data_IF_051662634751
#
_entry.id   IF_051662634751
#
_cell.length_a   1.000
_cell.length_b   1.000
_cell.length_c   1.000
_cell.angle_alpha   90.00
_cell.angle_beta   90.00
_cell.angle_gamma   90.00
#
_symmetry.space_group_name_H-M   'P 1'
#
loop_
_entity.id
_entity.type
_entity.pdbx_description
1 polymer ?
#
# COMPACT_ATOMS: atom_id res chain seq x y z
N UNK A 1 11.07 12.83 6.67
CA UNK A 1 9.40 13.33 5.43
C UNK A 1 9.26 12.21 4.42
N UNK A 2 7.81 12.81 3.94
CA UNK A 2 7.36 12.38 3.04
C UNK A 2 8.16 12.68 1.29
N UNK A 3 8.74 11.21 0.36
CA UNK A 3 9.23 11.39 -0.86
C UNK A 3 8.12 11.61 -1.77
N UNK A 4 9.03 12.16 -3.10
CA UNK A 4 7.64 12.12 -4.04
C UNK A 4 6.96 11.32 -4.64
N UNK A 5 7.37 10.04 -4.35
CA UNK A 5 6.59 8.75 -4.91
C UNK A 5 5.26 8.95 -3.61
N UNK A 6 5.59 8.84 -2.21
CA UNK A 6 4.13 9.03 -1.63
C UNK A 6 3.70 10.04 -1.70
N UNK A 7 3.52 11.71 -1.99
CA UNK A 7 2.91 12.41 -2.33
C UNK A 7 2.05 12.56 -3.81
N UNK A 8 2.86 12.01 -4.64
CA UNK A 8 2.01 11.43 -5.93
C UNK A 8 0.90 10.64 -5.54
N UNK A 9 1.18 9.99 -4.69
CA UNK A 9 0.08 8.36 -4.73
C UNK A 9 -0.61 8.83 -3.78
N UNK A 10 -0.85 10.16 -2.43
CA UNK A 10 -1.52 10.71 -1.79
C UNK A 10 -2.54 11.50 -3.02
N UNK A 11 -1.73 12.13 -3.66
CA UNK A 11 -2.34 12.82 -4.72
C UNK A 11 -3.69 12.35 -5.28
N UNK A 12 -2.81 11.11 -6.00
CA UNK A 12 -3.57 10.07 -7.14
C UNK A 12 -5.16 9.82 -6.24
N UNK A 13 -4.89 9.29 -4.90
CA UNK A 13 -6.14 8.65 -3.86
C UNK A 13 -6.83 10.04 -3.30
N UNK A 14 -6.84 11.47 -3.63
CA UNK A 14 -6.93 12.66 -2.94
C UNK A 14 -8.21 13.05 -4.06
N UNK A 15 -7.85 12.90 -5.29
CA UNK A 15 -8.39 13.82 -6.58
C UNK A 15 -8.71 12.45 -7.37
N UNK A 16 -8.64 11.12 -6.97
CA UNK A 16 -9.28 9.97 -7.80
C UNK A 16 -8.24 10.82 -9.39
N UNK A 17 -8.61 9.55 -10.31
CA UNK A 17 -8.21 9.62 -11.95
C UNK A 17 -8.91 11.28 -12.36
N UNK A 18 -9.58 11.73 -11.87
CA UNK A 18 -10.71 12.84 -12.60
C UNK A 18 -10.66 14.24 -12.23
N UNK A 19 -9.55 14.39 -11.17
CA UNK A 19 -8.83 15.81 -10.87
C UNK A 19 -10.05 16.91 -10.44
N UNK A 20 -10.81 16.62 -9.49
CA UNK A 20 -11.91 16.97 -9.18
C UNK A 20 -11.37 17.56 -7.97
N UNK A 21 -11.60 18.53 -7.10
CA UNK A 21 -11.41 19.34 -5.79
C UNK A 21 -12.14 17.83 -4.79
N UNK A 22 -11.33 17.33 -3.80
CA UNK A 22 -11.64 16.35 -2.89
C UNK A 22 -13.15 16.50 -2.48
N UNK A 23 -14.24 15.48 -2.16
CA UNK A 23 -15.38 15.72 -1.21
C UNK A 23 -14.64 16.29 0.03
N UNK A 24 -15.76 16.93 0.74
CA UNK A 24 -15.47 17.38 2.63
C UNK A 24 -15.31 16.75 3.28
N UNK A 25 -14.93 16.36 4.66
CA UNK A 25 -14.92 16.03 5.46
C UNK A 25 -16.13 14.81 5.72
N UNK A 26 -16.59 13.63 5.70
CA UNK A 26 -17.38 12.88 5.36
C UNK A 26 -18.17 12.54 4.71
N UNK A 27 -17.45 12.60 3.13
CA UNK A 27 -18.07 11.95 2.41
C UNK A 27 -17.66 10.63 2.15
N UNK A 28 -18.44 9.70 2.28
CA UNK A 28 -18.23 8.36 2.01
C UNK A 28 -18.01 7.95 0.66
N UNK A 29 -16.56 7.64 0.55
CA UNK A 29 -16.15 6.92 -0.59
C UNK A 29 -16.16 5.50 -0.64
N UNK A 30 -15.82 4.50 -2.19
CA UNK A 30 -16.60 3.22 -1.96
C UNK A 30 -15.75 2.50 -1.16
N UNK A 31 -14.79 2.98 0.14
CA UNK A 31 -13.97 2.04 1.19
C UNK A 31 -14.94 2.53 2.23
N UNK A 32 -16.22 3.17 2.39
CA UNK A 32 -17.15 3.32 3.59
C UNK A 32 -16.57 4.23 4.40
N UNK A 33 -15.06 5.16 4.29
CA UNK A 33 -14.59 6.49 5.18
C UNK A 33 -13.87 7.20 4.05
N UNK A 34 -14.03 8.11 4.47
CA UNK A 34 -13.15 9.31 4.02
C UNK A 34 -11.79 9.33 3.87
N UNK A 35 -11.18 10.25 2.48
CA UNK A 35 -9.33 10.20 2.97
C UNK A 35 -8.86 10.78 4.01
N UNK A 36 -9.27 11.84 4.65
CA UNK A 36 -8.97 12.36 5.90
C UNK A 36 -9.33 11.27 7.42
N UNK A 37 -9.88 10.81 7.29
CA UNK A 37 -10.11 9.41 8.44
C UNK A 37 -9.25 8.38 8.43
N UNK A 38 -9.06 8.15 6.96
CA UNK A 38 -7.92 7.26 6.51
C UNK A 38 -6.27 7.47 6.82
N UNK A 39 -6.59 8.64 6.47
CA UNK A 39 -4.69 9.45 6.52
C UNK A 39 -4.38 9.24 8.51
N UNK A 40 -5.65 10.16 9.13
CA UNK A 40 -5.78 10.14 10.49
C UNK A 40 -5.34 8.98 11.36
N UNK A 41 -6.31 7.53 10.80
CA UNK A 41 -5.87 6.48 11.16
C UNK A 41 -4.44 5.76 11.24
N UNK A 42 -4.01 6.13 9.91
CA UNK A 42 -2.11 6.06 9.47
C UNK A 42 -1.41 6.38 10.54
N UNK A 43 -1.81 7.62 10.70
CA UNK A 43 -0.54 8.57 11.60
C UNK A 43 -1.14 8.19 13.22
N UNK A 44 -2.21 7.61 13.34
CA UNK A 44 -2.51 6.77 14.54
C UNK A 44 -1.51 6.00 14.67
N UNK A 45 -1.72 5.10 13.61
CA UNK A 45 -0.72 3.90 13.35
C UNK A 45 0.78 3.94 13.77
N UNK A 46 0.98 4.84 13.04
CA UNK A 46 2.55 5.02 13.11
C UNK A 46 2.85 6.07 14.30
N UNK A 47 2.31 6.59 15.23
CA UNK A 47 2.89 6.70 16.62
C UNK A 47 2.67 6.25 17.01
N UNK A 48 1.64 5.10 17.34
CA UNK A 48 1.22 4.23 18.54
C UNK A 48 2.69 3.09 18.18
N UNK A 49 2.66 2.17 17.25
CA UNK A 49 3.35 1.41 17.05
C UNK A 49 4.75 0.99 15.60
N UNK A 50 4.57 2.12 14.60
CA UNK A 50 5.62 2.24 13.55
C UNK A 50 6.09 3.09 13.45
N UNK A 51 6.12 3.73 14.68
CA UNK A 51 7.54 5.13 14.78
C UNK A 51 8.75 5.13 14.09
N UNK A 52 9.24 3.65 15.18
CA UNK A 52 10.97 3.56 14.68
C UNK A 52 11.25 2.98 13.72
N UNK A 53 10.15 1.72 13.10
CA UNK A 53 10.48 1.00 12.07
C UNK A 53 10.23 2.09 10.43
N UNK A 54 9.51 3.36 10.77
CA UNK A 54 9.18 4.39 9.97
C UNK A 54 10.45 5.10 9.86
N UNK A 55 11.13 5.53 10.53
CA UNK A 55 12.50 6.13 11.00
C UNK A 55 13.21 5.54 10.06
N UNK A 56 13.26 4.43 10.73
CA UNK A 56 14.99 3.86 10.16
C UNK A 56 14.10 3.16 8.18
N UNK A 57 13.55 3.67 7.66
CA UNK A 57 13.02 3.35 6.39
C UNK A 57 12.71 1.97 5.89
N UNK A 58 12.32 1.30 6.84
CA UNK A 58 11.86 -0.15 6.95
C UNK A 58 10.17 -0.56 6.25
N UNK A 59 9.43 0.39 6.21
CA UNK A 59 8.48 0.86 6.06
C UNK A 59 8.07 1.95 4.60
N UNK A 60 7.91 1.59 3.31
CA UNK A 60 7.06 2.43 2.61
C UNK A 60 6.47 3.14 2.67
N UNK A 61 5.49 2.60 3.12
CA UNK A 61 4.13 3.37 3.62
C UNK A 61 3.35 3.80 1.99
N UNK A 62 3.38 4.64 2.00
CA UNK A 62 2.45 5.28 0.91
C UNK A 62 2.63 4.62 -0.66
N UNK A 63 2.35 3.81 -0.71
CA UNK A 63 2.50 2.90 -2.11
C UNK A 63 1.31 1.90 -2.67
N UNK A 64 0.70 2.64 -3.80
CA UNK A 64 -0.92 2.42 -4.54
C UNK A 64 -0.43 0.68 -4.91
N UNK A 65 -1.83 -0.08 -4.62
CA UNK A 65 -1.56 -1.39 -5.28
C UNK A 65 -0.95 -1.76 -6.86
N UNK A 66 -0.98 -0.66 -7.48
CA UNK A 66 -0.18 -0.52 -8.86
C UNK A 66 1.81 -0.93 -8.94
N UNK A 67 1.98 0.15 -7.85
CA UNK A 67 3.03 0.75 -7.70
C UNK A 67 3.51 -0.80 -7.33
N UNK A 68 3.39 -1.08 -5.90
CA UNK A 68 3.79 -2.56 -5.43
C UNK A 68 4.21 -3.36 -6.25
N UNK A 69 3.51 -3.99 -7.59
CA UNK A 69 3.42 -4.82 -8.52
C UNK A 69 4.64 -4.62 -9.17
N UNK A 70 4.69 -2.94 -9.72
CA UNK A 70 5.98 -2.48 -10.44
C UNK A 70 7.08 -2.49 -9.53
N UNK A 71 7.52 -2.13 -8.33
CA UNK A 71 8.65 -2.86 -7.53
C UNK A 71 8.96 -4.30 -7.40
N UNK A 72 8.01 -5.26 -7.07
CA UNK A 72 8.21 -6.16 -6.87
C UNK A 72 8.64 -7.32 -7.90
N UNK A 73 7.73 -6.79 -9.21
CA UNK A 73 7.86 -7.59 -10.45
C UNK A 73 9.03 -8.58 -11.08
N UNK A 74 10.26 -7.51 -10.79
CA UNK A 74 11.64 -7.85 -10.93
C UNK A 74 12.66 -8.29 -10.12
N UNK A 75 12.24 -8.43 -8.40
CA UNK A 75 12.33 -8.98 -7.54
C UNK A 75 12.55 -10.59 -7.12
N UNK A 76 13.34 -11.09 -6.71
CA UNK A 76 13.49 -12.36 -6.59
C UNK A 76 12.01 -13.11 -5.48
N UNK A 77 11.81 -14.41 -5.52
CA UNK A 77 10.88 -15.27 -4.58
C UNK A 77 10.76 -14.58 -3.51
N UNK A 78 10.22 -13.92 -2.53
CA UNK A 78 9.78 -13.79 -1.08
C UNK A 78 10.58 -12.64 -0.48
N UNK A 79 10.43 -11.39 -1.71
CA UNK A 79 10.68 -10.50 -1.50
C UNK A 79 9.36 -9.74 -1.11
N UNK A 80 9.45 -8.90 0.18
CA UNK A 80 8.26 -8.39 0.34
C UNK A 80 8.73 -6.98 0.91
N UNK A 81 7.41 -6.00 0.98
CA UNK A 81 7.39 -4.69 1.08
C UNK A 81 6.57 -4.56 1.79
N UNK A 82 6.55 -3.77 3.19
CA UNK A 82 5.38 -2.88 3.70
C UNK A 82 4.38 -1.50 3.20
N UNK A 83 3.55 -1.71 3.62
CA UNK A 83 2.88 0.06 3.25
C UNK A 83 1.49 -0.43 3.73
N UNK A 84 0.74 1.10 3.75
CA UNK A 84 -0.53 0.97 4.09
C UNK A 84 -1.54 1.17 3.77
N UNK A 85 -2.72 0.63 4.16
CA UNK A 85 -3.83 -0.16 3.48
C UNK A 85 -4.62 0.83 2.91
N UNK A 86 -4.77 0.59 1.77
CA UNK A 86 -5.73 2.00 1.15
C UNK A 86 -7.33 1.32 1.49
N UNK A 87 -7.65 0.28 1.87
CA UNK A 87 -8.65 0.00 2.02
C UNK A 87 -9.66 -0.51 3.82
N UNK A 88 -8.76 -0.24 4.61
CA UNK A 88 -8.69 -0.23 5.80
C UNK A 88 -8.09 0.80 6.97
N UNK A 89 -8.83 1.11 7.47
CA UNK A 89 -8.52 2.39 8.23
C UNK A 89 -7.34 2.28 9.08
N UNK A 90 -6.53 2.89 9.20
CA UNK A 90 -5.65 2.96 9.77
C UNK A 90 -4.41 1.49 10.10
N UNK A 91 -4.61 0.99 8.80
CA UNK A 91 -3.92 -0.31 8.42
C UNK A 91 -2.77 -0.79 7.88
N UNK A 92 -1.80 -1.52 8.36
CA UNK A 92 -0.73 -1.87 7.75
C UNK A 92 -0.17 -3.05 6.84
N UNK A 93 0.17 -3.28 5.77
CA UNK A 93 0.16 -4.85 5.55
C UNK A 93 1.49 -4.88 4.59
N UNK A 94 1.85 -6.25 4.80
CA UNK A 94 2.85 -6.63 3.98
C UNK A 94 2.70 -7.57 2.36
N UNK A 95 3.27 -6.85 1.51
CA UNK A 95 3.37 -7.47 -0.10
C UNK A 95 4.29 -8.02 -0.44
N UNK A 96 4.45 -9.22 -0.76
CA UNK A 96 5.63 -10.51 -0.99
C UNK A 96 5.33 -10.76 -2.96
N UNK A 97 6.32 -10.88 -3.43
CA UNK A 97 6.55 -12.01 -5.04
C UNK A 97 6.47 -13.28 -4.67
N UNK A 98 5.90 -14.11 -5.60
CA UNK A 98 6.01 -15.32 -5.96
C UNK A 98 6.41 -15.71 -7.28
N UNK A 99 7.27 -16.75 -7.56
CA UNK A 99 8.00 -16.76 -9.37
C UNK A 99 7.46 -18.62 -8.79
N UNK A 100 6.28 -18.42 -9.91
CA UNK A 100 5.86 -20.22 -9.84
C UNK A 100 6.87 -20.70 -10.80
N UNK A 101 7.32 -22.36 -11.19
CA UNK A 101 7.47 -22.91 -11.65
C UNK A 101 8.00 -22.57 -13.18
N UNK A 102 5.88 -22.40 -13.72
CA UNK A 102 4.91 -22.03 -14.74
C UNK A 102 4.42 -20.66 -14.29
N UNK A 103 4.20 -20.01 -15.89
CA UNK A 103 3.34 -18.89 -15.32
C UNK A 103 4.18 -17.31 -14.72
N UNK A 104 3.10 -16.39 -14.78
CA UNK A 104 3.79 -14.83 -14.72
C UNK A 104 3.63 -15.04 -13.13
N UNK A 105 4.69 -13.96 -12.51
CA UNK A 105 5.24 -13.49 -11.13
C UNK A 105 3.33 -13.33 -10.52
N UNK A 106 3.25 -13.73 -9.21
CA UNK A 106 1.90 -13.60 -8.35
C UNK A 106 2.89 -12.84 -7.48
N UNK A 107 1.10 -11.82 -7.14
CA UNK A 107 1.61 -11.04 -5.95
C UNK A 107 0.91 -11.55 -5.05
N UNK A 108 0.85 -11.35 -3.77
CA UNK A 108 0.27 -11.81 -2.23
C UNK A 108 0.04 -10.65 -1.55
N UNK A 109 -0.74 -10.46 -0.60
CA UNK A 109 -0.69 -9.71 0.36
C UNK A 109 -1.10 -10.29 2.04
N UNK A 110 -0.70 -9.85 3.00
CA UNK A 110 -1.60 -10.49 4.13
C UNK A 110 -2.67 -9.28 4.10
N UNK A 111 -3.89 -10.10 5.13
CA UNK A 111 -4.75 -9.13 5.31
C UNK A 111 -4.05 -8.05 6.41
N UNK A 112 -4.31 -6.66 6.34
CA UNK A 112 -3.89 -5.27 6.64
C UNK A 112 -4.30 -5.57 8.19
N UNK A 113 -3.00 -5.10 9.55
CA UNK A 113 -3.32 -4.91 10.46
C UNK A 113 -3.07 -3.67 11.05
N UNK A 114 -4.24 -3.69 11.91
CA UNK A 114 -4.85 -2.17 12.66
C UNK A 114 -4.21 -2.23 14.16
N UNK A 115 -4.19 -1.12 14.76
CA UNK A 115 -3.54 -0.99 15.62
C UNK A 115 -3.99 -1.63 16.84
N UNK A 116 -5.34 -2.38 16.89
CA UNK A 116 -5.91 -3.63 17.72
C UNK A 116 -4.98 -4.99 17.41
N UNK A 117 -4.17 -5.61 16.31
CA UNK A 117 -3.32 -6.50 16.45
C UNK A 117 -1.93 -5.77 16.81
N UNK A 118 -1.45 -4.76 16.48
CA UNK A 118 -0.06 -4.36 16.28
C UNK A 118 -0.16 -4.25 18.07
N UNK A 119 -1.30 -4.08 18.77
CA UNK A 119 -1.31 -4.07 20.46
C UNK A 119 -1.03 -4.85 20.68
N UNK A 120 -1.24 -6.00 20.45
CA UNK A 120 -1.15 -7.58 20.49
C UNK A 120 -0.23 -8.51 20.37
N UNK A 121 0.82 -8.11 19.34
CA UNK A 121 1.75 -8.24 18.65
C UNK A 121 2.88 -7.07 18.16
N UNK A 122 3.91 -7.28 17.98
CA UNK A 122 4.57 -6.04 17.15
C UNK A 122 4.71 -6.58 15.58
N UNK A 123 4.78 -5.47 15.38
CA UNK A 123 4.90 -5.93 13.59
C UNK A 123 6.16 -6.92 13.20
N UNK A 124 7.45 -6.19 13.60
CA UNK A 124 8.64 -7.68 13.39
C UNK A 124 8.84 -8.76 14.09
N UNK A 125 8.00 -9.44 15.00
CA UNK A 125 7.10 -10.25 15.62
C UNK A 125 6.36 -11.43 14.37
N UNK A 126 4.92 -10.32 14.14
CA UNK A 126 4.47 -11.14 12.92
C UNK A 126 5.05 -11.39 12.11
N UNK A 127 6.06 -10.36 11.68
CA UNK A 127 6.57 -10.54 9.92
C UNK A 127 8.11 -12.08 10.44
N UNK A 128 8.39 -11.72 10.91
CA UNK A 128 9.34 -13.33 11.64
C UNK A 128 8.44 -14.50 11.68
N UNK A 129 7.51 -14.49 12.14
CA UNK A 129 6.70 -15.97 13.01
C UNK A 129 5.73 -16.26 11.77
N UNK A 130 5.38 -15.09 10.61
CA UNK A 130 4.50 -15.57 9.71
C UNK A 130 4.99 -16.89 8.67
N UNK A 131 3.98 -17.78 8.49
CA UNK A 131 3.36 -18.25 8.41
C UNK A 131 3.03 -19.01 7.29
N UNK A 132 3.11 -19.57 5.93
CA UNK A 132 2.14 -20.56 5.00
C UNK A 132 2.31 -21.58 5.02
N UNK A 133 1.24 -22.96 4.54
CA UNK A 133 1.17 -23.92 4.81
C UNK A 133 1.61 -24.29 3.10
N UNK A 134 2.87 -24.99 2.70
CA UNK A 134 2.79 -25.24 1.32
C UNK A 134 2.43 -26.64 1.27
N UNK A 135 2.19 -27.32 -0.15
CA UNK A 135 1.93 -28.29 -0.56
C UNK A 135 2.06 -29.74 0.17
N UNK A 136 3.53 -29.49 0.64
CA UNK A 136 4.31 -30.32 1.32
C UNK A 136 4.07 -30.42 3.07
N UNK A 137 3.31 -29.86 3.28
CA UNK A 137 2.53 -29.19 4.64
C UNK A 137 4.04 -28.90 5.47
N UNK A 138 5.00 -28.55 5.45
CA UNK A 138 6.11 -27.78 5.93
C UNK A 138 5.83 -26.22 6.17
N UNK A 139 5.41 -25.67 7.19
CA UNK A 139 5.38 -24.05 7.05
C UNK A 139 6.74 -23.08 6.72
N UNK A 140 6.17 -22.51 5.68
CA UNK A 140 7.18 -21.88 5.61
C UNK A 140 6.73 -20.51 5.87
N UNK A 141 8.00 -19.74 5.81
CA UNK A 141 7.90 -18.00 5.86
C UNK A 141 8.25 -17.56 4.37
N UNK A 142 7.39 -16.76 3.71
CA UNK A 142 7.25 -16.08 2.36
C UNK A 142 8.23 -14.93 2.29
N UNK A 143 8.19 -14.11 3.62
CA UNK A 143 8.75 -12.96 3.83
C UNK A 143 9.93 -12.68 3.84
N UNK A 144 10.59 -13.06 2.90
CA UNK A 144 12.47 -13.41 3.12
C UNK A 144 13.30 -12.40 2.84
N UNK A 145 12.69 -11.52 2.24
CA UNK A 145 13.96 -10.08 1.93
C UNK A 145 13.23 -9.13 1.82
N UNK A 146 13.13 -7.95 2.78
CA UNK A 146 12.67 -6.98 2.47
C UNK A 146 12.89 -6.44 1.43
N UNK A 147 12.21 -5.38 0.81
CA UNK A 147 12.68 -4.62 -0.39
C UNK A 147 13.79 -3.40 -0.18
N UNK A 148 14.98 -3.35 -1.30
CA UNK A 148 14.75 -4.15 -2.14
C UNK A 148 15.36 -5.43 -2.10
N UNK A 149 16.45 -5.46 -1.62
CA UNK A 149 17.24 -7.00 -1.41
C UNK A 149 17.84 -7.02 0.19
N UNK A 150 16.85 -6.82 1.11
CA UNK A 150 17.95 -6.67 2.38
C UNK A 150 17.20 -8.12 2.74
N UNK A 151 17.94 -8.93 3.61
CA UNK A 151 17.32 -10.45 4.44
C UNK A 151 16.26 -9.70 5.57
N UNK A 152 15.27 -10.64 6.02
CA UNK A 152 14.43 -10.09 7.05
C UNK A 152 14.96 -10.18 8.00
N UNK A 153 15.39 -10.77 8.72
CA UNK A 153 16.59 -11.09 9.91
C UNK A 153 17.66 -10.05 9.99
N UNK A 154 18.39 -9.45 8.96
CA UNK A 154 19.00 -8.69 8.73
C UNK A 154 18.41 -7.26 8.95
N UNK A 155 17.14 -6.94 8.65
CA UNK A 155 16.48 -5.83 8.65
C UNK A 155 15.67 -5.63 9.72
N UNK A 156 14.96 -6.48 10.28
CA UNK A 156 13.78 -6.38 11.49
C UNK A 156 14.64 -6.87 12.80
N UNK A 157 16.00 -8.21 12.28
CA UNK A 157 16.19 -8.51 13.81
C UNK A 157 16.88 -7.41 15.23
N UNK A 158 16.80 -5.99 14.78
CA UNK A 158 17.08 -5.45 15.94
C UNK A 158 15.49 -4.82 17.04
N UNK A 159 14.51 -5.29 15.90
CA UNK A 159 13.35 -4.67 16.54
C UNK A 159 12.35 -6.21 17.01
N UNK A 160 13.16 -7.42 17.07
CA UNK A 160 12.42 -8.28 17.79
C UNK A 160 12.43 -8.79 18.96
N UNK A 161 11.29 -8.67 19.52
CA UNK A 161 11.29 -8.89 20.89
C UNK A 161 11.74 -9.92 21.18
N UNK A 162 13.41 -9.56 21.88
CA UNK A 162 13.45 -10.71 23.25
C UNK A 162 12.38 -11.01 23.55
N UNK A 163 12.87 -13.00 23.99
CA UNK A 163 13.84 -13.25 25.57
C UNK A 163 13.87 -12.60 26.36
N UNK A 164 13.68 -11.54 26.23
CA UNK A 164 14.04 -10.22 26.90
C UNK A 164 13.68 -10.57 28.70
N UNK A 165 14.33 -11.73 29.27
CA UNK A 165 13.86 -11.88 30.44
C UNK A 165 15.34 -12.34 31.26
N UNK A 166 16.63 -12.28 30.64
CA UNK A 166 17.65 -12.97 30.80
C UNK A 166 18.44 -11.84 31.35
N UNK A 167 18.22 -10.48 31.92
CA UNK A 167 19.34 -9.39 32.36
C UNK A 167 18.66 -8.83 33.35
N UNK A 168 17.74 -9.33 34.16
CA UNK A 168 16.77 -8.39 35.22
C UNK A 168 16.79 -8.75 36.34
N UNK A 169 17.45 -10.16 36.62
CA UNK A 169 17.88 -10.92 37.77
C UNK A 169 19.42 -11.31 38.33
N UNK A 170 19.80 -10.31 39.21
CA UNK A 170 20.78 -10.62 40.06
C UNK A 170 21.15 -9.05 40.68
N UNK A 171 20.54 -9.07 41.96
CA UNK A 171 20.67 -7.67 42.69
C UNK A 171 19.86 -7.83 43.83
N UNK A 172 20.61 -8.44 45.08
CA UNK A 172 20.48 -8.61 45.77
C UNK A 172 20.05 -7.03 46.81
N UNK A 173 18.75 -6.92 47.85
CA UNK A 173 19.05 -6.25 48.43
C UNK A 173 17.48 -5.10 48.92
N UNK A 174 17.35 -6.08 50.13
CA UNK A 174 16.09 -5.46 50.89
C UNK A 174 15.94 -3.61 51.37
N UNK A 175 14.62 -2.86 51.17
CA UNK A 175 14.56 -1.83 51.74
C UNK A 175 13.17 -1.12 51.50
N UNK A 176 11.89 -1.34 52.58
CA UNK A 176 10.82 -0.76 53.16
C UNK A 176 11.26 0.81 52.53
N UNK A 177 10.24 0.96 51.68
CA UNK A 177 9.73 2.51 51.12
C UNK A 177 8.69 2.67 50.57
N UNK A 178 7.76 3.52 51.77
CA UNK A 178 6.66 4.29 51.47
C UNK A 178 6.71 4.89 50.01
N UNK A 179 5.51 5.01 49.30
CA UNK A 179 5.84 5.90 48.04
C UNK A 179 5.81 7.06 48.31
N UNK A 180 6.45 8.09 47.45
CA UNK A 180 6.86 9.59 47.76
C UNK A 180 5.47 10.07 46.81
N UNK A 181 4.43 11.30 47.74
CA UNK A 181 2.92 12.17 47.16
C UNK A 181 2.95 12.97 46.00
N UNK A 182 4.26 12.55 45.20
CA UNK A 182 4.65 13.88 44.26
C UNK A 182 4.18 12.91 42.92
N UNK A 183 3.13 12.14 42.75
CA UNK A 183 2.52 11.43 41.56
C UNK A 183 1.36 11.82 41.58
N UNK A 184 0.88 13.19 42.01
CA UNK A 184 -0.07 13.68 41.84
C UNK A 184 0.26 14.86 40.88
N UNK A 185 -0.04 15.34 40.04
CA UNK A 185 0.28 16.34 39.00
C UNK A 185 1.26 16.85 37.80
N UNK A 186 1.62 15.43 37.35
CA UNK A 186 2.34 15.78 35.64
C UNK A 186 0.81 15.82 35.15
N UNK A 187 1.28 17.03 34.60
CA UNK A 187 0.17 17.76 33.33
C UNK A 187 0.57 16.97 32.41
N UNK A 188 -0.25 16.17 31.15
CA UNK A 188 0.23 15.79 29.73
C UNK A 188 0.99 17.04 28.86
N UNK A 189 2.53 16.46 29.07
CA UNK A 189 3.62 17.08 28.32
C UNK A 189 2.41 17.86 26.64
N UNK A 190 3.36 18.44 26.21
CA UNK A 190 2.64 19.24 25.03
C UNK A 190 3.65 17.91 23.99
N UNK A 191 2.96 17.72 23.30
CA UNK A 191 3.33 16.92 21.73
C UNK A 191 4.85 16.77 21.63
N UNK A 192 5.94 15.75 21.11
CA UNK A 192 6.80 15.92 21.32
C UNK A 192 6.67 16.44 19.89
N UNK A 193 8.31 17.47 19.69
CA UNK A 193 8.43 18.53 18.19
C UNK A 193 8.60 17.15 17.21
N UNK A 194 8.86 15.98 17.13
CA UNK A 194 9.17 15.01 16.09
C UNK A 194 8.05 15.06 15.71
N UNK A 195 6.54 15.20 15.93
CA UNK A 195 5.32 14.64 15.32
C UNK A 195 4.66 15.51 14.94
N UNK A 196 5.01 17.36 15.37
CA UNK A 196 5.19 18.43 14.60
C UNK A 196 5.25 18.56 13.45
N UNK A 197 6.68 17.92 13.43
CA UNK A 197 7.67 18.46 12.12
C UNK A 197 7.20 16.99 11.19
N UNK A 198 6.42 16.14 11.48
CA UNK A 198 6.06 14.67 10.28
C UNK A 198 5.01 15.56 10.02
N UNK A 199 3.98 16.06 10.53
CA UNK A 199 2.54 16.69 10.35
C UNK A 199 2.84 17.72 9.64
N UNK A 200 3.86 18.62 9.86
CA UNK A 200 4.56 19.73 8.90
C UNK A 200 4.94 19.14 7.86
N UNK A 201 5.89 18.49 7.68
CA UNK A 201 6.42 17.88 6.34
C UNK A 201 5.24 17.32 5.66
N UNK A 202 4.19 16.46 6.29
CA UNK A 202 2.72 16.19 5.55
C UNK A 202 2.11 17.59 4.78
N UNK A 203 1.99 18.75 6.21
CA UNK A 203 0.85 19.59 5.29
C UNK A 203 1.45 20.35 4.42
N UNK A 204 2.63 21.26 4.65
CA UNK A 204 3.73 21.29 3.76
C UNK A 204 3.84 21.06 2.29
N UNK A 205 3.82 19.87 1.89
CA UNK A 205 3.88 19.04 0.94
C UNK A 205 2.23 19.14 -0.29
N UNK A 206 1.63 19.55 0.74
CA UNK A 206 -0.17 19.55 0.08
C UNK A 206 -0.80 21.21 -0.06
N UNK A 207 0.07 22.26 0.58
CA UNK A 207 -0.31 23.36 0.29
C UNK A 207 -0.51 24.20 -1.16
N UNK A 208 -1.27 24.66 -1.94
CA UNK A 208 -1.74 25.11 -3.16
C UNK A 208 -1.00 26.43 -2.58
N UNK A 209 0.23 26.88 -3.22
CA UNK A 209 0.45 28.37 -3.17
C UNK A 209 1.95 28.94 -3.06
N UNK A 210 2.82 28.53 -3.42
CA UNK A 210 3.62 29.77 -3.56
C UNK A 210 4.79 29.57 -4.56
N UNK A 211 4.91 29.24 -5.96
CA UNK A 211 5.64 28.42 -7.14
C UNK A 211 4.68 28.86 -8.32
N UNK A 212 5.00 30.11 -9.06
CA UNK A 212 4.69 30.52 -10.27
C UNK A 212 4.90 29.46 -11.21
N UNK A 213 3.66 28.84 -11.80
CA UNK A 213 3.84 27.71 -13.03
C UNK A 213 2.95 28.88 -13.80
N UNK A 214 3.78 29.54 -14.84
CA UNK A 214 4.22 29.99 -15.82
C UNK A 214 4.64 28.89 -16.95
N UNK A 215 3.43 28.34 -17.57
CA UNK A 215 3.05 28.41 -19.37
C UNK A 215 3.80 27.02 -19.61
N UNK A 216 3.01 25.88 -18.64
CA UNK A 216 3.37 24.65 -19.91
C UNK A 216 2.71 24.82 -21.24
N UNK A 217 2.67 25.21 -22.27
CA UNK A 217 1.82 25.03 -23.51
C UNK A 217 1.13 23.62 -23.40
N UNK A 218 -0.41 23.35 -24.02
CA UNK A 218 -0.34 21.73 -23.76
C UNK A 218 -0.10 21.10 -25.65
N UNK A 219 1.17 21.67 -26.13
CA UNK A 219 1.30 21.35 -27.31
C UNK A 219 2.32 19.98 -27.41
N UNK A 220 2.94 19.43 -26.22
CA UNK A 220 3.89 18.68 -26.46
C UNK A 220 3.67 17.00 -25.82
N UNK A 221 2.22 17.18 -25.83
CA UNK A 221 1.03 15.67 -25.44
C UNK A 221 0.79 15.34 -27.05
N UNK A 222 0.92 15.51 -28.04
CA UNK A 222 1.12 14.83 -29.33
C UNK A 222 1.24 15.43 -30.44
N UNK A 223 2.38 14.79 -31.08
CA UNK A 223 3.14 14.62 -32.18
C UNK A 223 2.13 13.78 -33.52
N UNK A 224 1.68 14.37 -34.33
CA UNK A 224 1.48 13.31 -35.72
C UNK A 224 0.30 12.51 -35.74
N UNK A 225 -1.21 12.83 -36.34
CA UNK A 225 -1.46 12.70 -37.62
C UNK A 225 -2.83 12.82 -38.02
N UNK A 226 -2.81 13.88 -38.24
CA UNK A 226 -3.79 13.95 -39.71
C UNK A 226 -3.29 15.65 -40.21
N UNK A 227 -2.83 14.82 -41.12
CA UNK A 227 -3.55 15.96 -42.55
C UNK A 227 -3.10 14.70 -44.00
N UNK A 228 -4.24 14.50 -44.78
CA UNK A 228 -4.46 14.42 -45.88
C UNK A 228 -6.01 14.92 -46.16
N UNK A 229 -6.29 15.80 -46.88
CA UNK A 229 -7.35 16.57 -47.56
C UNK A 229 -7.38 17.03 -48.66
N UNK A 230 -7.36 16.04 -50.09
CA UNK A 230 -7.85 16.73 -51.33
C UNK A 230 -8.19 15.14 -52.01
N UNK A 231 -9.60 15.19 -52.79
CA UNK A 231 -10.08 16.23 -53.41
C UNK A 231 -10.36 15.48 -54.62
N UNK A 232 -11.70 14.86 -55.20
CA UNK A 232 -11.54 14.06 -56.46
C UNK A 232 -13.29 13.39 -56.46
N UNK A 233 -14.07 14.17 -56.73
CA UNK A 233 -15.56 13.08 -57.00
C UNK A 233 -15.45 12.72 -58.48
N UNK A 234 -16.42 11.45 -58.94
CA UNK A 234 -17.09 11.66 -59.67
C UNK A 234 -16.77 10.14 -60.41
N UNK A 235 -18.23 9.40 -60.59
CA UNK A 235 -18.33 8.11 -61.02
C UNK A 235 -19.73 7.16 -60.50
N UNK A 236 -20.51 7.94 -61.01
CA UNK A 236 -21.78 7.05 -61.50
C UNK A 236 -22.07 5.16 -61.31
N UNK A 237 -22.81 4.53 -60.69
CA UNK A 237 -23.68 3.65 -61.65
C UNK A 237 -23.71 2.28 -60.99
N UNK A 238 -24.75 1.34 -61.00
CA UNK A 238 -25.62 0.35 -59.62
C UNK A 238 -25.12 -1.19 -60.26
N UNK A 239 -25.51 -1.26 -59.11
CA UNK A 239 -25.77 -3.05 -59.32
C UNK A 239 -26.33 -4.07 -58.15
N UNK A 240 -27.70 -4.36 -58.59
CA UNK A 240 -28.58 -5.50 -57.43
C UNK A 240 -27.72 -6.52 -56.42
N UNK A 241 -29.19 -7.21 -55.49
CA UNK A 241 -28.39 -7.82 -54.74
C UNK A 241 -28.60 -9.40 -54.89
N UNK A 242 -28.19 -10.28 -54.40
CA UNK A 242 -28.91 -11.76 -53.99
C UNK A 242 -27.97 -12.36 -52.99
N UNK A 243 -29.15 -12.81 -51.89
CA UNK A 243 -29.36 -14.13 -51.81
C UNK A 243 -28.54 -15.03 -50.84
N UNK A 244 -29.72 -15.55 -49.92
CA UNK A 244 -29.30 -16.81 -48.78
C UNK A 244 -28.78 -18.36 -49.95
N UNK A 245 -28.63 -19.49 -48.98
CA UNK A 245 -28.54 -20.79 -48.57
C UNK A 245 -28.03 -21.08 -47.65
N UNK A 246 -28.12 -21.81 -46.62
CA UNK A 246 -29.68 -22.54 -46.05
C UNK A 246 -28.58 -23.73 -46.35
N UNK A 247 -28.29 -24.39 -45.56
CA UNK A 247 -28.07 -26.31 -45.16
C UNK A 247 -27.56 -26.44 -43.86
N UNK A 248 -28.21 -27.02 -42.63
CA UNK A 248 -29.25 -27.80 -42.78
C UNK A 248 -28.62 -29.39 -41.96
N UNK A 249 -29.24 -29.57 -40.89
CA UNK A 249 -29.89 -30.84 -40.09
C UNK A 249 -28.94 -32.29 -40.13
N UNK A 250 -28.94 -32.46 -39.04
CA UNK A 250 -27.90 -34.19 -38.05
C UNK A 250 -28.86 -34.34 -36.84
N UNK A 251 -30.16 -34.79 -37.05
CA UNK A 251 -31.19 -35.66 -36.15
C UNK A 251 -30.39 -36.77 -35.08
N UNK A 252 -30.24 -36.69 -34.27
CA UNK A 252 -31.41 -37.17 -33.45
C UNK A 252 -31.06 -38.62 -32.61
N UNK A 253 -31.19 -39.68 -31.65
CA UNK A 253 -31.46 -40.90 -30.92
C UNK A 253 -31.38 -40.79 -29.45
N UNK A 254 -32.35 -40.79 -28.85
CA UNK A 254 -32.52 -41.04 -27.31
C UNK A 254 -32.89 -42.62 -27.20
N UNK A 255 -33.33 -43.82 -26.78
CA UNK A 255 -33.54 -43.13 -24.62
C UNK A 255 -33.10 -44.64 -23.66
N UNK A 256 -33.45 -44.00 -22.25
CA UNK A 256 -33.69 -45.45 -21.47
C UNK A 256 -33.18 -44.56 -19.98
N UNK A 257 -34.17 -44.34 -19.16
CA UNK A 257 -35.34 -44.94 -18.77
C UNK A 257 -36.15 -44.27 -17.74
#
# INVERSE_FOLDING_TARGET
GLGRDHLLMLAEKLFGKGGGWPEPPGADGASGFSFWAWLDGILGLLQEHLKQLWKDGLILGFVSRKQEKKLLKGKRTGTFLIRFSESVLGGVTCTWVEHPTSGPPAFRAVVPYTAAELASLALPDIIRDYQLLVEENIPENPLQFLYPDTPRDEAFGPYYSQRQDGMARHGTGTGTGTLPPELRDLEPLPGSPDVQELLQSLVEGLEPGAGTLETLEAADLMPDILEDTDGGLEGLGPGLPGECWGRGWGTEASPRH
#
